data_IF_201056791659
#
_entry.id   IF_201056791659
#
_cell.length_a   1.000
_cell.length_b   1.000
_cell.length_c   1.000
_cell.angle_alpha   90.00
_cell.angle_beta   90.00
_cell.angle_gamma   90.00
#
_symmetry.space_group_name_H-M   'P 1'
#
loop_
_entity.id
_entity.type
_entity.pdbx_description
1 polymer ?
#
# COMPACT_ATOMS: atom_id res chain seq x y z
N UNK A 1 -3.75 -19.88 -34.09
CA UNK A 1 -3.23 -19.23 -32.98
C UNK A 1 -4.75 -19.19 -31.87
N UNK A 2 -4.29 -19.61 -30.74
CA UNK A 2 -5.96 -20.09 -30.06
C UNK A 2 -5.78 -18.67 -28.70
N UNK A 3 -6.97 -17.57 -28.64
CA UNK A 3 -7.04 -16.63 -28.05
C UNK A 3 -7.28 -17.14 -26.84
N UNK A 4 -8.21 -18.53 -26.66
CA UNK A 4 -8.65 -18.78 -25.33
C UNK A 4 -7.75 -19.24 -24.68
N UNK A 5 -6.42 -19.86 -24.43
CA UNK A 5 -5.61 -20.35 -23.55
C UNK A 5 -4.84 -19.72 -22.20
N UNK A 6 -4.98 -18.15 -22.65
CA UNK A 6 -4.30 -17.06 -21.55
C UNK A 6 -5.15 -17.49 -20.88
N UNK A 7 -6.38 -17.29 -20.48
CA UNK A 7 -7.22 -17.25 -19.20
C UNK A 7 -7.35 -18.00 -18.60
N UNK A 8 -6.89 -19.42 -18.60
CA UNK A 8 -7.29 -20.53 -17.57
C UNK A 8 -5.91 -20.73 -16.80
N UNK A 9 -4.64 -19.99 -17.88
CA UNK A 9 -3.54 -20.16 -16.85
C UNK A 9 -3.17 -18.69 -15.95
N UNK A 10 -3.72 -17.71 -16.20
CA UNK A 10 -4.00 -16.51 -15.53
C UNK A 10 -4.64 -16.60 -14.26
N UNK A 11 -5.42 -17.66 -14.58
CA UNK A 11 -6.88 -17.33 -12.92
C UNK A 11 -6.38 -18.30 -12.15
N UNK A 12 -5.15 -19.26 -12.61
CA UNK A 12 -4.66 -20.19 -11.81
C UNK A 12 -3.93 -20.03 -11.00
N UNK A 13 -2.97 -18.80 -11.73
CA UNK A 13 -1.72 -18.47 -11.40
C UNK A 13 -2.37 -17.91 -10.01
N UNK A 14 -3.28 -16.50 -10.21
CA UNK A 14 -3.86 -15.76 -9.45
C UNK A 14 -4.77 -16.42 -7.95
N UNK A 15 -5.30 -17.29 -8.52
CA UNK A 15 -5.37 -18.44 -7.26
C UNK A 15 -4.86 -18.89 -6.16
N UNK A 16 -3.32 -19.65 -6.98
CA UNK A 16 -2.03 -19.55 -6.00
C UNK A 16 -1.57 -18.71 -5.35
N UNK A 17 -1.35 -17.20 -6.22
CA UNK A 17 -0.83 -16.39 -5.26
C UNK A 17 -1.19 -15.90 -4.08
N UNK A 18 -3.12 -16.00 -4.26
CA UNK A 18 -3.41 -15.32 -3.24
C UNK A 18 -3.62 -16.51 -2.19
N UNK A 19 -3.60 -17.75 -2.54
CA UNK A 19 -3.46 -19.33 -1.33
C UNK A 19 -2.13 -18.90 -0.58
N UNK A 20 -0.82 -18.62 -1.35
CA UNK A 20 0.49 -18.48 -0.70
C UNK A 20 0.18 -17.58 -0.09
N UNK A 21 -0.12 -16.09 -0.16
CA UNK A 21 -0.27 -15.14 0.70
C UNK A 21 -1.47 -15.14 1.71
N UNK A 22 -1.69 -15.97 1.48
CA UNK A 22 -3.18 -16.12 2.52
C UNK A 22 -4.25 -15.16 3.17
N UNK A 23 -4.29 -14.58 1.34
CA UNK A 23 -5.31 -13.29 1.33
C UNK A 23 -6.75 -13.95 1.40
N UNK A 24 -7.30 -12.95 2.58
CA UNK A 24 -8.69 -13.50 3.19
C UNK A 24 -9.55 -12.46 2.11
N UNK A 25 -10.43 -13.58 0.87
CA UNK A 25 -11.52 -12.84 0.64
C UNK A 25 -12.72 -12.45 1.69
N UNK A 26 -12.98 -11.23 1.39
CA UNK A 26 -14.25 -10.67 2.36
C UNK A 26 -15.63 -11.08 1.77
N UNK A 27 -15.63 -11.61 0.87
CA UNK A 27 -17.07 -11.87 0.38
C UNK A 27 -18.07 -12.98 1.15
N UNK A 28 -17.55 -13.22 2.27
CA UNK A 28 -18.65 -13.97 3.49
C UNK A 28 -19.57 -12.53 4.18
N UNK A 29 -20.87 -12.69 4.05
CA UNK A 29 -21.69 -11.45 4.72
C UNK A 29 -21.55 -12.11 6.40
N UNK A 30 -20.99 -12.98 6.93
CA UNK A 30 -21.40 -13.44 8.27
C UNK A 30 -20.37 -12.81 9.25
N UNK A 31 -20.09 -11.36 8.97
CA UNK A 31 -19.58 -10.87 10.25
C UNK A 31 -19.56 -9.26 9.45
N UNK A 32 -20.66 -8.24 10.49
CA UNK A 32 -20.81 -6.62 10.06
C UNK A 32 -19.53 -6.37 10.29
N UNK A 33 -18.41 -7.00 10.20
CA UNK A 33 -16.73 -5.67 9.76
C UNK A 33 -16.25 -5.70 8.87
N UNK A 34 -16.60 -6.71 8.11
CA UNK A 34 -16.31 -6.84 6.47
C UNK A 34 -16.14 -5.28 5.88
N UNK A 35 -17.28 -4.33 6.12
CA UNK A 35 -17.61 -3.39 5.12
C UNK A 35 -16.42 -2.60 6.44
N UNK A 36 -16.39 -2.28 7.39
CA UNK A 36 -15.60 -1.72 8.58
C UNK A 36 -14.39 -1.21 7.49
N UNK A 37 -13.99 -2.13 7.40
CA UNK A 37 -12.33 -1.57 6.52
C UNK A 37 -12.59 -0.88 5.38
N UNK A 38 -13.28 -0.09 4.82
CA UNK A 38 -13.81 0.54 3.76
C UNK A 38 -14.38 1.37 4.46
N UNK A 39 -15.27 1.54 5.54
CA UNK A 39 -15.92 2.52 6.06
C UNK A 39 -14.70 3.60 6.00
N UNK A 40 -14.83 5.12 6.01
CA UNK A 40 -14.02 5.78 6.37
C UNK A 40 -14.41 6.71 7.39
N UNK A 41 -14.47 6.65 9.12
CA UNK A 41 -15.03 7.94 9.74
C UNK A 41 -13.98 9.10 9.42
N UNK A 42 -14.68 10.08 9.00
CA UNK A 42 -13.65 11.64 9.19
C UNK A 42 -13.84 12.01 11.12
N UNK A 43 -14.41 12.05 11.43
CA UNK A 43 -14.75 12.24 12.96
C UNK A 43 -13.79 11.39 14.05
N UNK A 44 -13.66 10.09 13.97
CA UNK A 44 -13.04 8.81 14.38
C UNK A 44 -11.21 9.63 13.76
N UNK A 45 -11.18 9.74 12.75
CA UNK A 45 -9.86 9.88 12.02
C UNK A 45 -9.07 10.88 12.58
N UNK A 46 -9.90 12.31 12.94
CA UNK A 46 -9.59 13.06 12.87
C UNK A 46 -9.05 13.56 14.41
N UNK A 47 -10.08 12.78 15.25
CA UNK A 47 -9.65 12.58 17.08
C UNK A 47 -8.47 11.68 16.83
N UNK A 48 -8.32 10.74 16.11
CA UNK A 48 -7.01 9.64 16.52
C UNK A 48 -5.73 10.81 15.96
N UNK A 49 -5.97 11.24 14.99
CA UNK A 49 -4.70 12.08 14.81
C UNK A 49 -4.48 13.54 15.76
N UNK A 50 -5.37 13.98 16.57
CA UNK A 50 -5.16 14.92 17.69
C UNK A 50 -5.14 14.35 19.10
N UNK A 51 -5.16 13.16 19.33
CA UNK A 51 -4.81 12.30 20.56
C UNK A 51 -3.38 11.62 20.43
N UNK A 52 -3.09 11.62 18.95
CA UNK A 52 -1.41 10.76 18.88
C UNK A 52 -1.20 10.01 19.74
N UNK A 53 -1.75 8.58 20.08
CA UNK A 53 -1.15 7.55 21.04
C UNK A 53 0.01 7.09 20.38
N UNK A 54 0.46 6.87 19.78
CA UNK A 54 1.84 6.43 19.50
C UNK A 54 2.79 7.73 20.18
N UNK A 55 2.92 8.76 20.58
CA UNK A 55 3.63 9.64 20.99
C UNK A 55 3.82 9.35 22.22
N UNK A 56 3.02 8.74 23.04
CA UNK A 56 2.63 7.80 24.47
C UNK A 56 3.49 6.77 24.27
N UNK A 57 3.36 5.80 23.37
CA UNK A 57 3.69 4.42 23.41
C UNK A 57 4.51 4.23 21.99
N UNK A 58 5.74 4.34 22.11
CA UNK A 58 6.49 3.83 20.59
C UNK A 58 6.13 2.75 19.90
N UNK A 59 5.67 1.67 21.30
CA UNK A 59 4.85 0.36 20.23
C UNK A 59 3.45 0.36 20.07
N UNK A 60 2.60 1.82 20.27
CA UNK A 60 1.25 1.66 19.78
C UNK A 60 1.27 0.46 18.62
N UNK A 61 1.62 1.01 17.28
CA UNK A 61 0.79 0.29 16.11
C UNK A 61 1.51 -1.49 16.58
N UNK A 62 0.86 -2.26 16.10
CA UNK A 62 1.12 -3.82 15.91
C UNK A 62 0.73 -4.46 15.35
N UNK A 63 0.11 -3.90 14.20
CA UNK A 63 -0.96 -4.55 13.75
C UNK A 63 -0.92 -3.51 12.05
N UNK A 64 -0.21 -4.52 10.83
CA UNK A 64 -0.78 -4.04 9.81
C UNK A 64 -1.33 -4.67 8.74
N UNK A 65 -2.80 -4.29 7.91
CA UNK A 65 -3.19 -5.00 7.35
C UNK A 65 -2.99 -4.12 5.76
N UNK A 66 -2.78 -5.42 4.64
CA UNK A 66 -2.19 -4.41 3.24
C UNK A 66 -3.44 -4.99 2.33
N UNK A 67 -4.14 -4.28 1.44
CA UNK A 67 -4.71 -4.78 0.58
C UNK A 67 -4.57 -5.47 -0.81
N UNK A 68 -4.91 -6.73 -0.93
CA UNK A 68 -4.46 -7.73 -2.15
C UNK A 68 -3.82 -6.63 -3.09
N UNK A 69 -4.67 -5.13 -3.48
CA UNK A 69 -4.34 -4.11 -4.63
C UNK A 69 -2.90 -3.51 -4.28
N UNK A 70 -2.60 -3.11 -3.32
CA UNK A 70 -1.52 -2.35 -3.07
C UNK A 70 -0.28 -3.23 -3.15
N UNK A 71 -0.46 -4.59 -2.31
CA UNK A 71 0.80 -5.71 -2.17
C UNK A 71 1.20 -5.86 -3.64
N UNK A 72 0.04 -6.46 -4.62
CA UNK A 72 0.26 -6.32 -6.23
C UNK A 72 1.04 -4.96 -7.08
N UNK A 73 0.60 -4.41 -6.74
CA UNK A 73 1.04 -2.97 -6.98
C UNK A 73 2.99 -2.43 -6.79
N UNK A 74 3.16 -2.64 -5.27
CA UNK A 74 4.35 -3.12 -4.58
C UNK A 74 4.84 -3.80 -5.24
N UNK A 75 4.24 -5.08 -5.41
CA UNK A 75 5.34 -5.91 -6.40
C UNK A 75 5.48 -6.31 -7.15
N UNK A 76 4.86 -5.59 -8.32
CA UNK A 76 4.87 -5.10 -9.71
C UNK A 76 5.84 -4.50 -9.72
N UNK A 77 6.06 -3.64 -9.36
CA UNK A 77 6.93 -1.78 -9.42
C UNK A 77 8.17 -2.41 -8.55
N UNK A 78 8.68 -3.35 -7.29
CA UNK A 78 9.50 -3.76 -7.05
C UNK A 78 10.51 -4.58 -8.10
N UNK A 79 9.86 -5.49 -9.00
CA UNK A 79 10.14 -5.96 -10.00
C UNK A 79 10.41 -5.49 -11.33
N UNK A 80 9.92 -4.74 -11.10
CA UNK A 80 9.70 -3.15 -12.64
C UNK A 80 11.45 -2.62 -12.58
N UNK A 81 12.01 -2.64 -10.86
CA UNK A 81 13.27 -1.91 -10.92
C UNK A 81 14.09 -2.99 -10.88
N UNK A 82 14.34 -4.36 -11.13
CA UNK A 82 15.37 -4.59 -11.31
C UNK A 82 16.37 -4.69 -10.43
N UNK A 83 17.47 -4.18 -10.66
CA UNK A 83 18.74 -4.29 -9.92
C UNK A 83 18.56 -2.91 -9.20
N UNK A 84 18.00 -1.52 -9.61
CA UNK A 84 17.58 -0.79 -8.53
C UNK A 84 17.08 -0.65 -7.62
N UNK A 85 16.83 0.14 -6.96
CA UNK A 85 16.26 0.75 -5.67
C UNK A 85 14.84 1.61 -6.07
N UNK A 86 13.60 0.70 -6.10
CA UNK A 86 12.53 1.35 -6.20
C UNK A 86 11.51 2.08 -5.01
N UNK A 87 10.94 3.50 -4.73
CA UNK A 87 10.01 3.77 -3.86
C UNK A 87 9.22 4.39 -4.25
N UNK A 88 8.12 3.96 -3.56
CA UNK A 88 6.54 5.18 -3.62
C UNK A 88 6.04 5.01 -2.51
N UNK A 89 4.58 5.70 -2.37
CA UNK A 89 3.90 5.92 -1.47
C UNK A 89 2.81 4.43 -1.20
N UNK A 90 2.04 4.67 0.03
CA UNK A 90 1.35 3.80 0.50
C UNK A 90 -0.10 4.81 1.27
N UNK A 91 -1.13 4.52 0.58
CA UNK A 91 -2.07 5.45 0.93
C UNK A 91 -3.45 4.42 1.65
N UNK A 92 -4.00 4.65 2.54
CA UNK A 92 -4.89 4.31 3.88
C UNK A 92 -5.25 4.97 4.66
N UNK A 93 -5.70 4.01 6.01
CA UNK A 93 -6.32 4.58 7.56
C UNK A 93 -5.47 4.13 8.28
N UNK A 94 -5.13 4.69 9.81
CA UNK A 94 -5.09 3.93 11.16
C UNK A 94 -6.57 3.49 11.62
N UNK A 95 -6.68 2.13 11.81
CA UNK A 95 -7.43 1.85 13.12
C UNK A 95 -7.30 1.15 14.17
N UNK A 96 -7.30 1.86 15.49
CA UNK A 96 -6.70 1.32 16.42
C UNK A 96 -5.22 1.59 16.55
N UNK A 97 -5.26 0.40 16.88
CA UNK A 97 -3.23 0.16 16.65
C UNK A 97 -2.87 -0.70 15.52
N UNK A 98 -3.72 -0.60 14.64
CA UNK A 98 -3.70 -1.17 12.77
C UNK A 98 -3.88 0.06 12.04
N UNK A 99 -2.44 -0.29 10.88
CA UNK A 99 -2.18 0.70 10.11
C UNK A 99 -2.92 -0.13 8.78
N UNK A 100 -3.64 0.13 8.17
CA UNK A 100 -4.22 -0.60 6.54
C UNK A 100 -3.84 0.23 5.59
N UNK A 101 -3.08 -0.19 5.10
CA UNK A 101 -2.73 0.12 3.48
C UNK A 101 -3.86 -0.27 2.51
N UNK A 102 -4.35 0.72 1.71
CA UNK A 102 -5.47 0.40 0.96
C UNK A 102 -5.07 0.60 -0.50
N UNK A 103 -4.18 1.36 -0.58
CA UNK A 103 -3.70 1.60 -2.13
C UNK A 103 -2.13 2.18 -2.21
N UNK A 104 -1.41 1.75 -3.18
CA UNK A 104 0.42 2.20 -3.30
C UNK A 104 0.35 2.39 -4.72
N UNK A 105 1.40 3.28 -4.72
CA UNK A 105 1.35 4.34 -5.86
C UNK A 105 3.50 4.00 -5.65
N UNK A 106 3.60 3.85 -7.25
CA UNK A 106 5.33 3.96 -7.51
C UNK A 106 5.79 6.21 -7.43
N UNK A 107 6.75 5.79 -7.05
CA UNK A 107 7.58 7.49 -7.02
C UNK A 107 8.61 7.28 -8.29
N UNK A 108 8.37 8.14 -8.99
CA UNK A 108 9.57 8.47 -10.12
C UNK A 108 10.96 8.59 -9.21
N UNK A 109 11.64 7.68 -8.34
CA UNK A 109 12.73 7.63 -7.74
C UNK A 109 13.12 6.50 -7.90
N UNK A 110 14.68 6.93 -8.41
CA UNK A 110 15.55 6.01 -8.87
C UNK A 110 16.65 6.05 -7.54
N UNK A 111 16.95 4.59 -6.83
CA UNK A 111 17.87 4.80 -5.60
C UNK A 111 19.07 3.96 -5.62
N UNK A 112 20.54 4.51 -5.16
CA UNK A 112 21.28 3.53 -4.99
C UNK A 112 21.38 3.33 -3.60
N UNK A 113 21.59 2.01 -3.20
CA UNK A 113 21.60 1.44 -1.65
C UNK A 113 22.65 2.83 -0.87
N UNK A 114 23.22 3.25 -1.66
CA UNK A 114 24.42 4.45 -0.86
C UNK A 114 23.84 5.94 -1.45
N UNK A 115 23.28 6.09 -2.47
CA UNK A 115 23.05 7.46 -3.08
C UNK A 115 21.67 7.67 -3.45
N UNK A 116 20.97 8.66 -2.39
CA UNK A 116 19.49 8.52 -2.67
C UNK A 116 19.98 10.43 -3.22
N UNK A 117 19.10 10.38 -4.76
CA UNK A 117 18.96 11.66 -5.48
C UNK A 117 17.59 11.91 -5.63
N UNK A 118 16.47 11.75 -4.57
CA UNK A 118 15.57 11.92 -4.51
C UNK A 118 14.53 12.69 -3.77
N UNK A 119 15.12 13.08 -2.61
CA UNK A 119 13.95 13.69 -1.54
C UNK A 119 13.59 14.70 -1.80
N UNK A 120 13.98 15.65 -2.85
CA UNK A 120 12.86 16.79 -3.08
C UNK A 120 12.49 16.18 -4.01
N UNK A 121 12.31 15.88 -5.18
CA UNK A 121 11.64 15.56 -6.29
C UNK A 121 10.21 14.45 -5.35
N UNK A 122 10.78 13.66 -4.50
CA UNK A 122 9.62 12.80 -3.97
C UNK A 122 8.38 13.79 -3.07
N UNK A 123 9.50 14.57 -2.19
CA UNK A 123 8.43 15.62 -1.41
C UNK A 123 7.24 16.26 -2.85
N UNK A 124 8.18 16.80 -3.47
CA UNK A 124 6.93 17.35 -4.42
C UNK A 124 5.99 16.99 -5.20
N UNK A 125 6.24 15.66 -5.60
CA UNK A 125 5.20 14.61 -6.02
C UNK A 125 3.92 14.16 -5.27
N UNK A 126 5.07 14.08 -3.81
CA UNK A 126 4.22 13.75 -2.87
C UNK A 126 3.01 14.75 -2.48
N UNK A 127 3.33 16.17 -2.76
CA UNK A 127 2.71 17.39 -2.62
C UNK A 127 1.60 17.54 -3.70
N UNK A 128 1.66 17.69 -4.65
CA UNK A 128 1.11 17.21 -6.22
C UNK A 128 0.17 16.05 -6.03
N UNK A 129 0.10 14.90 -5.68
CA UNK A 129 -0.27 13.42 -5.59
C UNK A 129 -0.92 13.91 -4.70
N UNK A 130 -1.12 14.47 -3.51
CA UNK A 130 -2.32 14.96 -2.53
C UNK A 130 -3.02 15.93 -2.46
N UNK A 131 -2.54 16.69 -3.65
CA UNK A 131 -3.89 17.92 -4.35
C UNK A 131 -4.61 17.67 -5.31
N UNK A 132 -4.30 16.40 -6.00
CA UNK A 132 -4.66 15.71 -7.13
C UNK A 132 -6.09 14.89 -6.82
N UNK A 133 -5.43 14.26 -5.57
CA UNK A 133 -6.04 12.60 -5.53
C UNK A 133 -7.35 13.17 -4.33
N UNK A 134 -7.14 14.06 -3.89
CA UNK A 134 -7.99 14.72 -3.02
C UNK A 134 -9.21 15.45 -3.78
N UNK A 135 -9.56 15.50 -5.10
CA UNK A 135 -10.48 16.10 -5.77
C UNK A 135 -11.34 14.60 -6.68
N UNK A 136 -10.41 13.14 -6.71
CA UNK A 136 -10.98 12.16 -7.34
C UNK A 136 -11.33 10.92 -6.40
N UNK A 137 -10.99 10.65 -4.91
CA UNK A 137 -11.33 9.46 -4.41
C UNK A 137 -11.28 9.89 -3.26
N UNK A 138 -12.43 10.23 -2.54
CA UNK A 138 -13.31 10.57 -1.07
C UNK A 138 -12.52 9.54 -0.39
N UNK A 139 -11.66 10.90 0.37
CA UNK A 139 -10.31 10.56 1.29
C UNK A 139 -9.51 10.20 1.80
N UNK A 140 -8.15 10.51 1.40
CA UNK A 140 -6.93 9.32 1.03
C UNK A 140 -6.30 10.83 2.14
N UNK A 141 -5.68 10.44 3.32
CA UNK A 141 -4.26 9.96 3.95
C UNK A 141 -3.42 9.11 3.41
N UNK A 142 -2.01 9.88 3.13
CA UNK A 142 -0.92 9.27 2.73
C UNK A 142 -0.51 8.41 4.30
N UNK A 143 -0.05 7.73 4.41
CA UNK A 143 0.44 6.67 5.74
C UNK A 143 2.04 6.83 5.45
N UNK A 144 2.62 6.40 4.75
CA UNK A 144 4.10 6.20 4.70
C UNK A 144 4.74 6.03 3.21
N UNK A 145 5.78 6.08 2.54
CA UNK A 145 6.58 5.84 1.87
C UNK A 145 7.23 4.66 2.16
N UNK A 146 7.22 3.12 1.04
CA UNK A 146 7.09 2.01 1.12
C UNK A 146 8.82 2.69 -0.20
N UNK A 147 10.00 1.66 0.51
CA UNK A 147 10.95 1.28 -0.51
C UNK A 147 11.03 -0.60 -0.59
N UNK A 148 11.93 -0.78 -1.63
CA UNK A 148 12.69 -1.87 -2.01
C UNK A 148 14.20 -1.77 -2.47
N UNK A 149 14.61 -2.46 -1.33
CA UNK A 149 16.06 -2.64 -1.49
C UNK A 149 16.67 -3.70 -2.33
N UNK A 150 16.98 -3.43 -3.73
CA UNK A 150 17.17 -4.65 -4.73
C UNK A 150 19.04 -5.52 -3.96
N UNK A 151 18.27 -6.31 -3.70
CA UNK A 151 19.69 -7.80 -3.30
C UNK A 151 20.26 -7.63 -3.97
N UNK A 152 21.99 -7.75 -4.28
CA UNK A 152 22.57 -7.87 -5.19
C UNK A 152 23.19 -9.55 -4.78
N UNK A 153 22.69 -10.30 -5.83
CA UNK A 153 23.66 -11.67 -6.09
C UNK A 153 25.14 -11.41 -5.65
N UNK A 154 25.52 -11.90 -4.75
CA UNK A 154 27.38 -11.56 -4.70
C UNK A 154 27.96 -12.70 -5.00
#
# INVERSE_FOLDING_TARGET
MDLFSFSSSAAMAQQTWELENNIVTMETPQSSDSDAIFHYDDVAQAKFQQDKPWANDPHYFKRVKVSALALLKMVVHARSGGTIEVMGLMQGKTDGDAIIVMDAFALPVEGTETRVNAQADAYEYMVEYSTTNKQAIVVDRSITIYSFIANRSV
#
